data_IF_015749217421
#
_entry.id   IF_015749217421
#
_cell.length_a   1.000
_cell.length_b   1.000
_cell.length_c   1.000
_cell.angle_alpha   90.00
_cell.angle_beta   90.00
_cell.angle_gamma   90.00
#
_symmetry.space_group_name_H-M   'P 1'
#
loop_
_entity.id
_entity.type
_entity.pdbx_description
1 polymer ?
#
# COMPACT_ATOMS: atom_id res chain seq x y z
N UNK A 1 -4.98 15.74 8.35
CA UNK A 1 -3.30 14.90 8.44
C UNK A 1 -3.22 14.40 7.00
N UNK A 2 -2.96 14.99 6.14
CA UNK A 2 -1.93 14.57 5.35
C UNK A 2 -0.85 15.43 5.00
N UNK A 3 -0.57 15.92 6.05
CA UNK A 3 1.37 16.26 6.41
C UNK A 3 2.71 15.60 6.39
N UNK A 4 2.72 14.87 6.84
CA UNK A 4 3.55 13.74 7.31
C UNK A 4 4.32 13.30 6.23
N UNK A 5 3.27 12.37 5.07
CA UNK A 5 3.48 11.77 3.71
C UNK A 5 4.06 12.42 2.53
N UNK A 6 3.05 14.02 3.11
CA UNK A 6 3.10 14.53 1.92
C UNK A 6 4.94 15.83 2.05
N UNK A 7 5.31 15.73 3.31
CA UNK A 7 6.23 16.69 4.03
C UNK A 7 7.02 15.21 3.66
N UNK A 8 7.14 14.23 3.95
CA UNK A 8 8.25 12.81 3.83
C UNK A 8 8.37 13.04 2.40
N UNK A 9 7.68 13.31 1.09
CA UNK A 9 7.42 13.06 -0.16
C UNK A 9 8.16 14.73 -0.60
N UNK A 10 8.17 15.56 -0.20
CA UNK A 10 8.86 17.13 -0.47
C UNK A 10 9.83 17.35 -0.35
N UNK A 11 10.52 16.19 1.04
CA UNK A 11 11.56 16.71 1.61
C UNK A 11 12.34 14.89 0.72
N UNK A 12 12.42 14.54 0.78
CA UNK A 12 12.24 13.44 -0.45
C UNK A 12 13.05 13.98 -1.30
N UNK A 13 11.68 14.09 -2.08
CA UNK A 13 12.19 15.24 -3.40
C UNK A 13 13.73 16.71 -3.44
N UNK A 14 13.24 17.39 -2.27
CA UNK A 14 14.36 18.22 -1.85
C UNK A 14 15.83 17.53 -1.53
N UNK A 15 16.09 16.94 -1.02
CA UNK A 15 16.93 15.77 -0.35
C UNK A 15 17.68 14.88 -0.78
N UNK A 16 16.96 14.73 -2.35
CA UNK A 16 17.60 14.22 -3.11
C UNK A 16 17.94 14.77 -4.07
N UNK A 17 17.22 15.85 -4.51
CA UNK A 17 18.29 17.02 -5.42
C UNK A 17 19.33 17.58 -4.98
N UNK A 18 18.87 17.99 -3.69
CA UNK A 18 20.64 18.45 -2.96
C UNK A 18 21.37 17.29 -2.61
N UNK A 19 21.78 15.95 -2.48
CA UNK A 19 22.22 14.88 -2.54
C UNK A 19 22.85 14.84 -4.03
N UNK A 20 22.23 14.85 -4.90
CA UNK A 20 22.39 14.57 -6.17
C UNK A 20 23.35 15.84 -7.16
N UNK A 21 23.55 17.14 -6.33
CA UNK A 21 24.26 18.10 -6.39
C UNK A 21 25.30 18.53 -6.09
N UNK A 22 25.22 17.84 -4.41
CA UNK A 22 26.74 17.76 -3.38
C UNK A 22 27.47 16.25 -4.15
N UNK A 23 28.69 16.90 -4.19
CA UNK A 23 29.72 15.81 -4.69
C UNK A 23 30.13 14.52 -3.49
N UNK A 24 29.65 15.25 -1.68
CA UNK A 24 29.60 14.61 -0.82
C UNK A 24 28.95 13.18 -0.75
N UNK A 25 30.09 12.37 -0.37
CA UNK A 25 29.27 10.60 -0.50
C UNK A 25 28.43 10.39 0.61
N UNK A 26 27.31 10.95 0.72
CA UNK A 26 25.95 10.67 1.69
C UNK A 26 25.41 9.97 0.59
N UNK A 27 25.27 8.49 0.05
CA UNK A 27 25.17 7.92 -0.79
C UNK A 27 23.49 8.28 -0.65
N UNK A 28 22.91 8.67 -1.73
CA UNK A 28 21.43 8.47 -1.89
C UNK A 28 20.48 7.55 -1.85
N UNK A 29 21.15 6.28 -1.55
CA UNK A 29 20.51 4.46 -1.47
C UNK A 29 20.50 4.72 -0.18
N UNK A 30 21.49 5.39 0.50
CA UNK A 30 21.35 5.12 2.10
C UNK A 30 20.36 5.88 3.03
N UNK A 31 19.98 6.91 2.15
CA UNK A 31 18.77 7.81 2.79
C UNK A 31 17.56 6.86 2.49
N UNK A 32 17.33 6.51 0.93
CA UNK A 32 16.57 5.98 0.40
C UNK A 32 16.15 4.76 1.04
N UNK A 33 17.21 3.66 1.88
CA UNK A 33 16.81 2.89 2.82
C UNK A 33 16.49 3.31 3.67
N UNK A 34 16.80 3.80 4.78
CA UNK A 34 15.95 4.32 5.82
C UNK A 34 14.71 4.73 5.82
N UNK A 35 14.40 5.43 4.64
CA UNK A 35 13.09 5.72 4.51
C UNK A 35 11.83 4.81 3.72
N UNK A 36 12.48 3.43 2.97
CA UNK A 36 11.83 2.65 2.81
C UNK A 36 11.14 1.77 3.95
N UNK A 37 12.16 1.40 5.03
CA UNK A 37 12.18 0.90 6.27
C UNK A 37 10.39 1.74 6.98
N UNK A 38 10.99 3.05 7.23
CA UNK A 38 10.03 3.82 7.90
C UNK A 38 9.04 4.08 7.50
N UNK A 39 8.82 3.81 6.02
CA UNK A 39 7.42 3.89 4.91
C UNK A 39 7.22 2.39 5.10
N UNK A 40 7.38 1.32 5.50
CA UNK A 40 7.79 -0.09 5.08
C UNK A 40 6.56 0.02 6.74
N UNK A 41 6.87 0.60 7.78
CA UNK A 41 6.34 0.52 9.09
C UNK A 41 5.27 0.96 9.00
N UNK A 42 5.03 2.71 8.82
CA UNK A 42 4.17 2.97 8.54
C UNK A 42 2.71 2.40 7.54
N UNK A 43 3.16 1.80 6.79
CA UNK A 43 2.13 1.00 6.07
C UNK A 43 1.49 -0.09 6.71
N UNK A 44 2.52 -0.86 7.76
CA UNK A 44 1.88 -1.53 8.87
C UNK A 44 1.18 -0.75 9.60
N UNK A 45 1.61 -0.11 10.50
CA UNK A 45 1.28 0.60 11.03
C UNK A 45 -1.00 1.07 10.80
N UNK A 46 -1.02 1.66 9.49
CA UNK A 46 -2.09 2.07 8.80
C UNK A 46 -2.77 1.19 8.52
N UNK A 47 -2.35 -0.26 8.45
CA UNK A 47 -2.97 -1.58 7.76
C UNK A 47 -3.81 -1.98 9.30
N UNK A 48 -2.77 -1.84 10.65
CA UNK A 48 -3.56 -2.27 11.89
C UNK A 48 -4.65 -1.34 12.24
N UNK A 49 -4.51 -0.09 11.53
CA UNK A 49 -5.77 0.93 12.14
C UNK A 49 -7.30 0.50 11.10
N UNK A 50 -6.86 -0.06 10.32
CA UNK A 50 -8.17 0.02 9.04
C UNK A 50 -8.83 -1.38 9.46
N UNK A 51 -7.90 -1.87 10.52
CA UNK A 51 -8.52 -3.67 10.88
C UNK A 51 -9.46 -3.03 11.76
N UNK A 52 -8.77 -2.26 12.64
CA UNK A 52 -9.52 -1.87 13.89
C UNK A 52 -10.74 -1.13 13.97
N UNK A 53 -10.68 -0.53 12.43
CA UNK A 53 -12.25 0.39 11.75
C UNK A 53 -13.34 -0.82 11.58
N UNK A 54 -13.03 -1.95 11.09
CA UNK A 54 -13.26 -3.18 10.55
C UNK A 54 -14.02 -4.01 11.72
N UNK A 55 -13.30 -4.12 13.04
CA UNK A 55 -13.75 -4.33 14.42
C UNK A 55 -15.10 -3.54 15.01
N UNK A 56 -14.71 -1.93 14.99
CA UNK A 56 -15.40 -1.04 15.14
C UNK A 56 -17.24 -1.40 14.69
N UNK A 57 -16.90 -1.35 12.99
CA UNK A 57 -17.90 -1.77 12.03
C UNK A 57 -18.70 -2.92 12.81
N UNK A 58 -18.03 -3.90 13.01
CA UNK A 58 -18.83 -5.06 13.10
C UNK A 58 -19.43 -4.98 14.53
N UNK A 59 -18.69 -4.02 15.81
CA UNK A 59 -19.42 -4.04 17.19
C UNK A 59 -20.52 -3.19 17.05
N UNK A 60 -21.09 -2.14 15.93
CA UNK A 60 -21.78 -1.55 15.65
C UNK A 60 -22.99 -1.89 15.41
N UNK A 61 -22.29 -3.07 14.12
CA UNK A 61 -23.75 -3.52 13.69
C UNK A 61 -24.16 -4.47 14.33
N UNK A 62 -23.83 -5.44 15.40
CA UNK A 62 -24.10 -6.41 16.09
C UNK A 62 -25.36 -5.67 17.40
N UNK A 63 -24.44 -4.05 17.85
CA UNK A 63 -25.56 -2.96 18.21
C UNK A 63 -26.87 -2.31 17.83
N UNK A 64 -26.38 -2.45 16.76
CA UNK A 64 -27.55 -1.90 15.80
C UNK A 64 -28.71 -3.30 15.25
N UNK A 65 -28.76 -4.58 15.25
CA UNK A 65 -29.40 -5.28 15.03
C UNK A 65 -30.13 -5.97 16.64
N UNK A 66 -29.10 -5.93 17.26
CA UNK A 66 -29.35 -5.80 18.73
C UNK A 66 -30.98 -5.06 19.04
N UNK A 67 -30.69 -3.52 19.23
CA UNK A 67 -31.59 -2.44 19.16
C UNK A 67 -32.85 -2.75 18.29
N UNK A 68 -32.97 -3.13 16.99
CA UNK A 68 -33.78 -3.18 16.15
C UNK A 68 -34.77 -4.49 16.51
N UNK A 69 -33.79 -5.63 17.02
CA UNK A 69 -35.05 -6.94 17.35
C UNK A 69 -35.56 -6.59 18.98
N UNK A 70 -34.66 -5.40 19.56
CA UNK A 70 -35.47 -5.24 20.58
C UNK A 70 -36.34 -4.70 20.25
N UNK A 71 -36.96 -3.15 18.91
CA UNK A 71 -37.57 -2.73 19.08
C UNK A 71 -38.70 -3.47 18.24
N UNK A 72 -38.53 -4.70 17.71
CA UNK A 72 -39.27 -5.13 17.22
C UNK A 72 -40.04 -6.78 18.00
N UNK A 73 -39.79 -6.44 18.89
CA UNK A 73 -40.27 -7.14 20.28
C UNK A 73 -40.86 -6.38 20.69
N UNK A 74 -40.50 -5.43 21.30
CA UNK A 74 -41.59 -4.58 21.94
C UNK A 74 -42.62 -4.16 21.42
N UNK A 75 -42.67 -3.72 20.11
CA UNK A 75 -43.78 -3.67 19.29
C UNK A 75 -45.19 -4.58 19.21
N UNK A 76 -44.30 -6.28 18.68
CA UNK A 76 -45.45 -7.31 19.32
C UNK A 76 -45.84 -7.64 20.80
N UNK A 77 -44.96 -7.28 21.79
CA UNK A 77 -45.29 -6.80 23.23
C UNK A 77 -46.65 -5.73 23.13
N UNK A 78 -46.97 -4.93 22.80
CA UNK A 78 -47.76 -3.98 22.40
C UNK A 78 -48.92 -4.11 21.72
N UNK A 79 -48.57 -4.90 20.84
CA UNK A 79 -49.87 -5.22 20.16
C UNK A 79 -50.66 -6.27 20.93
N UNK A 80 -49.89 -7.10 21.48
CA UNK A 80 -50.53 -7.92 22.73
C UNK A 80 -51.42 -7.41 23.44
N UNK A 81 -50.71 -6.41 24.35
CA UNK A 81 -51.01 -5.76 25.39
C UNK A 81 -52.60 -5.12 24.81
N UNK A 82 -52.39 -4.33 23.84
CA UNK A 82 -53.57 -3.15 23.40
C UNK A 82 -54.69 -4.60 23.13
N UNK A 83 -54.20 -5.82 22.89
CA UNK A 83 -55.33 -6.66 22.62
C UNK A 83 -56.46 -7.44 24.05
N UNK A 84 -55.62 -6.94 25.09
CA UNK A 84 -55.75 -7.52 26.52
C UNK A 84 -56.69 -6.73 27.12
N UNK A 85 -57.47 -6.97 27.58
CA UNK A 85 -58.24 -6.08 29.14
C UNK A 85 -57.48 -5.73 30.00
N UNK A 86 -57.49 -4.77 30.66
CA UNK A 86 -56.81 -4.61 31.70
C UNK A 86 -54.99 -4.38 31.94
N UNK A 87 -54.81 -4.13 30.61
CA UNK A 87 -52.97 -4.20 30.20
C UNK A 87 -53.38 -2.79 29.99
N UNK A 88 -53.77 -1.54 30.05
CA UNK A 88 -53.07 -0.61 29.63
C UNK A 88 -51.83 0.43 29.44
N UNK A 89 -51.55 0.09 30.70
CA UNK A 89 -49.89 0.36 31.59
C UNK A 89 -49.35 -0.28 30.75
N UNK A 90 -48.87 -2.13 30.27
CA UNK A 90 -48.63 -2.66 29.61
C UNK A 90 -47.82 -2.33 28.62
N UNK A 91 -49.17 -1.52 27.31
CA UNK A 91 -49.13 -1.20 25.96
C UNK A 91 -48.04 0.33 26.53
N UNK A 92 -48.46 1.08 26.77
CA UNK A 92 -47.87 2.36 27.53
C UNK A 92 -46.40 2.38 27.43
N UNK A 93 -46.20 1.19 28.38
CA UNK A 93 -44.42 0.89 28.66
C UNK A 93 -43.93 0.20 27.27
N UNK A 94 -44.84 -0.38 26.54
CA UNK A 94 -44.24 -1.54 25.48
C UNK A 94 -43.56 -0.24 24.26
N UNK A 95 -44.57 0.41 23.95
CA UNK A 95 -44.60 1.35 22.80
C UNK A 95 -43.49 2.56 23.20
N UNK A 96 -43.78 2.93 24.54
CA UNK A 96 -42.18 3.97 25.00
C UNK A 96 -40.59 3.34 24.43
N UNK A 97 -40.77 2.16 25.25
CA UNK A 97 -39.68 0.87 25.10
C UNK A 97 -38.94 0.93 23.61
N UNK A 98 -40.40 0.94 22.65
CA UNK A 98 -40.22 0.80 21.24
C UNK A 98 -39.72 2.13 20.86
N UNK A 99 -40.18 2.88 20.72
CA UNK A 99 -39.57 4.56 20.33
C UNK A 99 -37.85 4.28 21.22
N UNK A 100 -37.44 4.26 21.90
CA UNK A 100 -36.20 4.11 22.44
C UNK A 100 -35.34 3.52 21.89
N UNK A 101 -35.89 2.01 21.52
CA UNK A 101 -34.77 1.41 20.58
C UNK A 101 -34.72 1.36 18.99
N UNK A 102 -35.60 2.18 18.96
CA UNK A 102 -35.91 2.41 17.06
C UNK A 102 -35.14 3.76 17.10
N UNK A 103 -34.71 4.97 17.55
CA UNK A 103 -34.37 5.52 17.55
C UNK A 103 -32.84 5.42 17.92
N UNK A 104 -32.54 4.45 18.37
CA UNK A 104 -31.10 3.65 19.08
C UNK A 104 -30.79 2.96 18.12
N UNK A 105 -31.30 2.21 17.38
CA UNK A 105 -31.56 1.90 15.58
C UNK A 105 -31.09 2.37 14.67
N UNK A 106 -32.12 3.20 14.48
CA UNK A 106 -32.02 4.20 13.35
C UNK A 106 -30.33 4.95 13.55
N UNK A 107 -30.06 5.51 14.97
CA UNK A 107 -28.82 6.32 14.78
C UNK A 107 -27.39 5.51 14.86
N UNK A 108 -27.64 4.33 15.08
CA UNK A 108 -26.57 3.10 14.54
C UNK A 108 -26.31 2.77 13.32
N UNK A 109 -27.29 3.15 12.77
CA UNK A 109 -27.44 2.62 10.97
C UNK A 109 -27.00 3.72 10.41
N UNK A 110 -27.25 5.49 10.66
CA UNK A 110 -26.23 6.20 10.48
C UNK A 110 -24.82 6.16 10.66
N UNK A 111 -24.35 5.54 12.09
CA UNK A 111 -23.44 5.55 11.71
C UNK A 111 -22.22 4.57 11.26
N UNK A 112 -22.97 3.40 11.08
CA UNK A 112 -22.69 2.28 9.98
C UNK A 112 -22.39 3.10 8.82
N UNK A 113 -23.58 3.73 8.16
CA UNK A 113 -22.97 4.14 6.49
C UNK A 113 -21.91 5.38 6.90
N UNK A 114 -21.74 6.08 7.88
CA UNK A 114 -20.63 6.88 7.91
C UNK A 114 -19.52 6.35 8.14
N UNK A 115 -19.34 5.12 8.81
CA UNK A 115 -17.75 4.11 8.82
C UNK A 115 -17.68 3.34 7.45
N UNK A 116 -18.98 2.97 6.47
CA UNK A 116 -18.78 2.76 5.67
C UNK A 116 -18.08 3.87 4.20
N UNK A 117 -18.62 4.62 4.56
CA UNK A 117 -17.70 6.12 3.26
C UNK A 117 -16.77 5.99 3.97
N UNK A 118 -16.03 6.06 5.27
CA UNK A 118 -14.79 6.72 6.27
C UNK A 118 -13.73 5.48 5.43
N UNK A 119 -14.30 4.28 5.87
CA UNK A 119 -13.60 2.84 5.32
C UNK A 119 -12.63 2.79 4.20
N UNK A 120 -13.74 3.24 2.94
CA UNK A 120 -13.43 3.29 1.54
C UNK A 120 -12.45 4.15 0.97
N UNK A 121 -12.79 5.39 1.73
CA UNK A 121 -11.83 6.50 1.53
C UNK A 121 -10.47 6.32 2.45
N UNK A 122 -10.10 5.66 3.43
CA UNK A 122 -8.92 4.80 4.41
C UNK A 122 -8.94 3.85 3.18
N UNK A 123 -9.21 3.19 2.92
CA UNK A 123 -8.90 2.26 1.53
C UNK A 123 -8.31 2.30 0.41
N UNK A 124 -8.43 3.61 -0.07
CA UNK A 124 -7.99 4.09 -1.16
C UNK A 124 -6.48 4.83 -0.96
N UNK A 125 -6.35 5.93 0.28
CA UNK A 125 -5.29 5.94 0.80
C UNK A 125 -4.40 5.03 0.96
N UNK A 126 -4.48 3.70 1.54
CA UNK A 126 -3.96 2.72 1.93
C UNK A 126 -3.27 2.55 0.76
N UNK A 127 -4.16 2.22 -0.38
CA UNK A 127 -3.70 1.25 -1.54
C UNK A 127 -2.67 2.58 -2.42
N UNK A 128 -2.64 4.01 -2.39
CA UNK A 128 -2.14 4.81 -3.07
C UNK A 128 -0.64 4.69 -1.73
N UNK A 129 -0.72 4.83 -1.09
CA UNK A 129 0.66 4.12 0.39
C UNK A 129 1.01 2.78 -0.56
N UNK A 130 0.71 2.16 -0.07
CA UNK A 130 1.30 0.50 -1.12
C UNK A 130 2.00 0.46 -3.06
N UNK A 131 1.18 1.70 -3.39
CA UNK A 131 2.07 2.20 -4.62
C UNK A 131 2.85 2.89 -4.55
N UNK A 132 3.08 3.70 -3.87
CA UNK A 132 4.32 4.75 -3.36
C UNK A 132 5.27 3.86 -3.06
N UNK A 133 4.98 3.07 -1.81
CA UNK A 133 6.41 2.19 -1.10
C UNK A 133 7.05 1.17 -2.49
N UNK A 134 5.77 0.47 -3.46
CA UNK A 134 6.83 -0.13 -4.65
C UNK A 134 7.50 1.01 -5.42
N UNK A 135 6.88 1.68 -5.55
CA UNK A 135 7.46 2.85 -6.35
C UNK A 135 9.20 3.10 -5.82
N UNK A 136 9.09 3.35 -4.46
CA UNK A 136 10.38 3.44 -4.18
C UNK A 136 11.14 2.45 -3.91
N UNK A 137 10.67 1.02 -4.07
CA UNK A 137 11.42 0.31 -3.94
C UNK A 137 12.24 -0.17 -4.90
N UNK A 138 11.26 0.22 -6.37
CA UNK A 138 11.65 -0.21 -7.69
C UNK A 138 13.08 1.08 -7.66
N UNK A 139 12.86 2.27 -7.23
CA UNK A 139 13.69 3.57 -7.12
C UNK A 139 15.43 2.97 -6.45
N UNK A 140 14.83 1.96 -5.56
CA UNK A 140 16.40 1.98 -4.69
C UNK A 140 16.96 0.24 -5.88
N UNK A 141 16.05 -0.50 -6.37
CA UNK A 141 17.14 -1.29 -7.74
C UNK A 141 17.73 -0.17 -8.82
N UNK A 142 17.26 0.57 -8.79
CA UNK A 142 17.73 1.83 -9.67
C UNK A 142 19.12 1.93 -10.07
N UNK A 143 18.98 2.72 -8.31
CA UNK A 143 20.12 3.39 -7.80
C UNK A 143 21.13 2.39 -7.29
N UNK A 144 20.61 1.10 -7.12
CA UNK A 144 21.63 -0.09 -6.57
C UNK A 144 22.50 -0.51 -8.66
N UNK A 145 21.46 -0.40 -9.13
CA UNK A 145 22.18 -0.76 -10.71
C UNK A 145 22.90 0.48 -11.18
N UNK A 146 22.62 1.74 -10.89
CA UNK A 146 23.41 3.00 -11.30
C UNK A 146 24.98 3.00 -10.53
N UNK A 147 24.86 2.64 -9.33
CA UNK A 147 26.47 2.64 -8.39
C UNK A 147 26.79 1.46 -8.62
N UNK A 148 26.25 0.31 -9.24
CA UNK A 148 27.19 -0.89 -9.21
C UNK A 148 28.10 -0.45 -10.36
N UNK A 149 27.55 -0.13 -11.54
CA UNK A 149 27.75 0.35 -12.76
C UNK A 149 28.74 1.47 -12.90
N UNK A 150 28.58 2.40 -11.65
CA UNK A 150 29.79 3.45 -11.22
C UNK A 150 31.23 2.53 -11.21
N UNK A 151 30.53 1.44 -10.30
CA UNK A 151 31.70 1.45 -9.54
C UNK A 151 32.42 0.38 -10.33
N UNK A 152 31.82 -0.24 -11.44
CA UNK A 152 32.70 -1.40 -12.45
C UNK A 152 33.47 -0.40 -13.46
N UNK A 153 32.65 0.86 -13.90
CA UNK A 153 33.53 1.77 -14.72
C UNK A 153 34.92 2.04 -14.26
N UNK A 154 34.33 2.64 -12.76
CA UNK A 154 36.19 3.60 -11.96
C UNK A 154 36.96 2.58 -11.73
N UNK A 155 36.42 0.73 -11.78
CA UNK A 155 38.04 -0.35 -12.15
C UNK A 155 37.86 -0.49 -12.55
N UNK A 156 37.51 -0.59 -14.48
CA UNK A 156 37.82 -0.68 -15.60
C UNK A 156 39.09 0.33 -15.57
N UNK A 157 38.78 1.75 -15.81
CA UNK A 157 39.33 2.69 -16.00
C UNK A 157 40.67 2.61 -15.16
N UNK A 158 41.10 2.29 -13.68
CA UNK A 158 41.65 2.22 -12.60
C UNK A 158 42.55 1.19 -13.54
N UNK A 159 42.05 0.25 -13.79
CA UNK A 159 42.86 -0.62 -14.33
C UNK A 159 43.58 -0.31 -15.64
N UNK A 160 43.25 0.17 -16.70
CA UNK A 160 43.46 0.59 -17.76
C UNK A 160 44.44 1.67 -17.55
N UNK A 161 44.42 2.91 -16.76
CA UNK A 161 45.46 3.17 -15.96
C UNK A 161 46.42 3.31 -15.46
N UNK A 162 46.59 2.02 -14.88
CA UNK A 162 47.82 1.41 -14.20
C UNK A 162 48.41 0.22 -15.33
N UNK A 163 47.79 0.39 -16.65
CA UNK A 163 48.56 -0.63 -17.84
C UNK A 163 48.81 -1.69 -17.57
N UNK A 164 47.62 -2.48 -16.72
CA UNK A 164 47.92 -4.07 -16.41
C UNK A 164 46.74 -4.34 -17.34
N UNK A 165 47.12 -4.90 -18.62
CA UNK A 165 46.79 -5.94 -19.39
C UNK A 165 46.30 -7.38 -18.09
N UNK A 166 44.80 -7.75 -18.24
CA UNK A 166 44.21 -8.55 -17.37
C UNK A 166 45.43 -10.20 -17.45
N UNK A 167 46.19 -9.71 -16.41
CA UNK A 167 47.29 -11.15 -16.78
C UNK A 167 46.67 -12.30 -16.19
N UNK A 168 46.18 -13.55 -17.63
CA UNK A 168 45.83 -14.73 -17.18
C UNK A 168 46.83 -15.85 -16.08
N UNK A 169 45.86 -15.37 -15.25
CA UNK A 169 46.59 -16.45 -14.11
C UNK A 169 44.79 -16.34 -13.51
N UNK A 170 44.32 -16.72 -13.99
CA UNK A 170 42.90 -17.90 -13.22
C UNK A 170 43.15 -18.54 -12.65
N UNK A 171 43.48 -18.40 -11.06
CA UNK A 171 43.42 -20.09 -10.46
C UNK A 171 41.96 -20.31 -10.16
N UNK A 172 41.32 -21.15 -10.61
CA UNK A 172 40.52 -22.14 -11.11
C UNK A 172 39.60 -22.07 -9.36
N UNK A 173 38.50 -21.24 -9.38
CA UNK A 173 37.88 -21.38 -7.95
C UNK A 173 36.49 -22.25 -9.67
N UNK A 174 36.69 -23.08 -9.62
CA UNK A 174 35.71 -24.05 -10.73
C UNK A 174 34.17 -23.89 -9.92
N UNK A 175 33.96 -23.44 -9.12
CA UNK A 175 32.31 -24.74 -8.46
C UNK A 175 31.33 -22.96 -8.06
N UNK A 176 31.73 -21.69 -8.27
CA UNK A 176 30.44 -21.16 -8.04
C UNK A 176 29.87 -19.77 -8.90
N UNK A 177 31.10 -19.92 -10.09
CA UNK A 177 30.58 -18.41 -11.16
C UNK A 177 29.67 -18.68 -11.97
N UNK A 178 29.44 -20.50 -12.33
CA UNK A 178 29.04 -20.85 -13.58
C UNK A 178 27.38 -20.66 -13.66
N UNK A 179 26.52 -20.38 -12.10
CA UNK A 179 25.18 -19.94 -11.98
C UNK A 179 24.66 -18.71 -11.94
N UNK A 180 25.65 -17.73 -11.83
CA UNK A 180 25.77 -16.39 -11.78
C UNK A 180 25.59 -15.36 -13.28
N UNK A 181 26.30 -16.35 -13.82
CA UNK A 181 26.77 -15.85 -15.43
C UNK A 181 25.43 -16.36 -16.16
N UNK A 182 25.15 -17.52 -15.72
CA UNK A 182 23.74 -18.37 -16.81
C UNK A 182 22.63 -17.12 -16.34
N UNK A 183 22.53 -17.05 -14.95
CA UNK A 183 21.00 -16.09 -14.36
C UNK A 183 21.28 -14.69 -15.14
N UNK A 184 21.77 -14.04 -15.16
CA UNK A 184 22.27 -12.82 -15.87
C UNK A 184 21.98 -12.79 -17.14
N UNK A 185 23.00 -13.17 -17.71
CA UNK A 185 22.77 -13.89 -19.26
C UNK A 185 21.24 -14.39 -19.79
N UNK A 186 20.49 -14.97 -18.99
CA UNK A 186 19.03 -15.15 -19.32
C UNK A 186 18.15 -13.84 -19.20
N UNK A 187 18.34 -12.82 -17.96
CA UNK A 187 17.71 -12.05 -17.76
C UNK A 187 18.24 -10.94 -18.89
N UNK A 188 19.22 -10.88 -19.17
CA UNK A 188 19.52 -9.89 -20.16
C UNK A 188 19.33 -10.08 -21.95
N UNK A 189 19.04 -11.97 -21.90
CA UNK A 189 18.55 -11.98 -22.93
C UNK A 189 16.92 -11.63 -23.11
N UNK A 190 16.05 -11.87 -22.06
CA UNK A 190 14.25 -11.49 -21.87
C UNK A 190 14.63 -10.11 -21.90
N UNK A 191 15.48 -9.50 -21.17
CA UNK A 191 15.16 -7.32 -21.39
C UNK A 191 15.28 -7.17 -22.50
N UNK A 192 15.99 -8.08 -23.40
CA UNK A 192 16.80 -7.41 -24.88
C UNK A 192 15.32 -8.03 -25.95
N UNK A 193 14.84 -9.33 -25.11
CA UNK A 193 13.58 -9.12 -26.16
C UNK A 193 12.19 -8.65 -25.78
N UNK A 194 11.80 -8.64 -24.72
CA UNK A 194 11.12 -7.42 -24.55
C UNK A 194 10.72 -6.23 -24.83
N UNK A 195 12.12 -5.42 -24.77
CA UNK A 195 12.71 -4.20 -25.51
C UNK A 195 11.87 -4.30 -26.85
N UNK A 196 12.25 -5.27 -27.41
CA UNK A 196 12.34 -5.66 -29.22
C UNK A 196 10.38 -5.90 -28.90
N UNK A 197 10.24 -6.55 -28.72
CA UNK A 197 8.74 -6.91 -28.79
C UNK A 197 7.74 -5.56 -28.66
N UNK A 198 8.42 -4.84 -27.74
CA UNK A 198 7.70 -3.33 -27.21
C UNK A 198 7.85 -2.57 -28.30
N UNK A 199 8.97 -2.55 -28.89
CA UNK A 199 9.29 -1.92 -30.29
C UNK A 199 8.47 -2.24 -31.48
N UNK A 200 8.30 -3.93 -31.85
CA UNK A 200 7.26 -4.11 -32.25
C UNK A 200 5.92 -3.97 -32.51
N UNK A 201 5.51 -4.16 -31.18
CA UNK A 201 4.25 -3.71 -30.78
C UNK A 201 3.97 -2.20 -30.85
N UNK A 202 5.02 -1.63 -31.10
CA UNK A 202 4.52 0.08 -31.21
C UNK A 202 4.46 0.23 -32.50
N UNK A 203 5.21 -0.46 -33.42
CA UNK A 203 5.01 -0.41 -35.04
C UNK A 203 3.81 -0.62 -35.44
N UNK A 204 3.22 -2.16 -35.01
CA UNK A 204 2.39 -2.51 -35.11
C UNK A 204 1.11 -1.50 -34.89
N UNK A 205 0.98 -0.92 -33.83
CA UNK A 205 -0.03 0.09 -33.58
C UNK A 205 0.04 1.37 -34.38
N UNK A 206 1.02 2.14 -34.81
CA UNK A 206 1.30 2.79 -35.37
C UNK A 206 1.08 2.42 -36.89
N UNK A 207 1.34 1.31 -37.27
CA UNK A 207 0.57 0.94 -38.99
C UNK A 207 -1.44 0.35 -38.50
N UNK A 208 -1.73 0.01 -37.40
CA UNK A 208 -2.94 -0.18 -37.48
C UNK A 208 -4.02 1.57 -37.44
N UNK A 209 -3.17 2.27 -37.04
CA UNK A 209 -3.50 3.50 -36.62
C UNK A 209 -3.91 4.32 -38.33
N UNK A 210 -2.78 3.88 -39.21
CA UNK A 210 -2.47 4.57 -40.27
C UNK A 210 -3.41 3.55 -41.93
N UNK A 211 -3.90 2.27 -41.67
CA UNK A 211 -4.97 1.96 -42.27
C UNK A 211 -6.37 2.18 -41.79
#
# INVERSE_FOLDING_TARGET
MNDLFTKLKRTLEADLYEAMETKDKKHPLYKLNQYLRESETEVQQVQRLIERQYRLKEEVKREQQSAAGMAEKRKGQAEIARATEGAEELYEYAVREQAIYEDRASRLEHMLVQIDIDLKQLEEKFTTMKQSLKDMQIKRLELMGQDNLSKVHGKIDGLIEKGAAPNGKRKSSKGKIDGLDMRARTNHYGMIMDTRLAALEKETKKNEDLN
#
